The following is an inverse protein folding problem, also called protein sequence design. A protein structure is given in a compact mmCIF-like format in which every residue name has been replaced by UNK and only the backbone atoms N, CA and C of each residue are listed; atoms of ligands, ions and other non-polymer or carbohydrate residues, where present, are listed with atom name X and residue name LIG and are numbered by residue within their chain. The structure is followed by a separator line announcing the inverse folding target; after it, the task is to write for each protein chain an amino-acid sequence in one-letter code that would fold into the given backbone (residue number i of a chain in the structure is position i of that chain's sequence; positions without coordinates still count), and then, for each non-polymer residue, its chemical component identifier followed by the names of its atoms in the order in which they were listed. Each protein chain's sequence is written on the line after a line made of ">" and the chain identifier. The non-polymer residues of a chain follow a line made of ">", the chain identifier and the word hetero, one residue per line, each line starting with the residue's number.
data_IF_441092752793
#
_entry.id   IF_441092752793
#
_cell.length_a   1.000
_cell.length_b   1.000
_cell.length_c   1.000
_cell.angle_alpha   90.00
_cell.angle_beta   90.00
_cell.angle_gamma   90.00
#
_symmetry.space_group_name_H-M   'P 1'
#
loop_
_entity.id
_entity.type
_entity.pdbx_description
1 polymer ?
#
# COMPACT_ATOMS: atom_id res chain seq x y z
N UNK A 1 -9.14 -2.53 13.32
CA UNK A 1 -8.00 -3.64 13.86
C UNK A 1 -7.05 -3.04 14.74
N UNK A 2 -6.27 -3.59 15.71
CA UNK A 2 -5.27 -3.47 16.42
C UNK A 2 -5.37 -1.47 16.83
N UNK A 3 -6.59 -1.11 17.38
CA UNK A 3 -6.47 0.23 17.68
C UNK A 3 -6.87 1.17 16.98
N UNK A 4 -6.80 0.59 15.39
CA UNK A 4 -6.62 1.27 14.42
C UNK A 4 -7.90 1.47 13.27
N UNK A 5 -8.84 2.27 12.95
CA UNK A 5 -9.69 2.06 11.77
C UNK A 5 -8.65 1.86 10.44
N UNK A 6 -9.05 0.71 10.09
CA UNK A 6 -8.85 0.46 8.67
C UNK A 6 -10.12 1.03 7.43
N UNK A 7 -9.38 1.42 6.60
CA UNK A 7 -10.03 1.82 5.10
C UNK A 7 -9.71 0.29 4.40
N UNK A 8 -10.56 -0.78 4.12
CA UNK A 8 -10.62 -1.93 3.27
C UNK A 8 -11.31 -1.86 2.21
N UNK A 9 -10.92 -1.79 1.31
CA UNK A 9 -11.49 -1.81 -0.07
C UNK A 9 -12.07 -3.05 -0.41
N UNK A 10 -13.59 -3.33 -1.00
CA UNK A 10 -13.52 -4.32 -1.88
C UNK A 10 -14.42 -4.88 -3.33
N UNK A 11 -13.76 -5.58 -3.95
CA UNK A 11 -14.35 -5.75 -5.24
C UNK A 11 -14.89 -6.94 -5.52
N UNK A 12 -16.09 -7.52 -6.74
CA UNK A 12 -16.04 -8.57 -7.20
C UNK A 12 -17.31 -9.08 -5.96
N UNK A 13 -17.82 -10.41 -6.11
CA UNK A 13 -18.28 -11.23 -5.82
C UNK A 13 -18.48 -11.69 -4.65
N UNK A 14 -19.06 -11.16 -3.41
CA UNK A 14 -18.24 -12.22 -2.13
C UNK A 14 -18.12 -13.56 -1.77
N UNK A 15 -18.68 -14.51 -3.26
CA UNK A 15 -18.66 -15.48 -2.50
C UNK A 15 -17.74 -15.82 -3.76
N UNK A 16 -17.03 -15.44 -4.54
CA UNK A 16 -16.09 -15.58 -4.97
C UNK A 16 -14.57 -15.74 -4.35
N UNK A 17 -13.77 -16.74 -4.63
CA UNK A 17 -12.20 -16.80 -4.09
C UNK A 17 -11.66 -15.55 -3.30
N UNK A 18 -11.35 -15.13 -2.35
CA UNK A 18 -10.32 -14.33 -1.94
C UNK A 18 -9.40 -14.06 -2.32
N UNK A 19 -8.66 -12.75 -2.90
CA UNK A 19 -7.53 -12.20 -3.36
C UNK A 19 -7.17 -11.23 -1.89
N UNK A 20 -6.18 -11.24 -1.38
CA UNK A 20 -5.86 -9.78 -1.08
C UNK A 20 -5.05 -9.44 -1.73
N UNK A 21 -4.94 -7.72 -1.91
CA UNK A 21 -3.86 -6.86 -2.38
C UNK A 21 -3.54 -6.34 -1.74
N UNK A 22 -2.08 -5.91 -1.51
CA UNK A 22 -1.40 -5.16 -0.33
C UNK A 22 -0.45 -4.52 -1.53
N UNK A 23 -0.90 -2.65 -1.03
CA UNK A 23 -0.40 -1.69 -1.64
C UNK A 23 1.55 -1.20 -1.67
N UNK A 24 1.98 -1.04 -1.91
CA UNK A 24 3.19 -0.51 -1.91
C UNK A 24 3.31 0.93 -0.91
N UNK A 25 4.95 1.37 -0.79
CA UNK A 25 5.08 2.60 -0.07
C UNK A 25 4.46 4.09 -0.62
N UNK A 26 4.07 4.85 0.10
CA UNK A 26 3.16 6.42 -0.68
C UNK A 26 2.13 5.69 -1.42
N UNK A 27 1.07 4.60 -1.24
CA UNK A 27 0.34 4.38 -2.12
C UNK A 27 -0.52 3.68 -1.32
N UNK A 28 -2.21 3.23 -2.21
CA UNK A 28 -2.99 3.03 -1.01
C UNK A 28 -3.98 2.09 -1.93
N UNK A 29 -4.96 1.43 -1.46
CA UNK A 29 -5.56 -0.05 -2.25
C UNK A 29 -6.36 0.38 -3.49
N UNK A 30 -6.71 1.72 -3.75
CA UNK A 30 -7.49 2.41 -4.49
C UNK A 30 -6.50 2.06 -6.36
N UNK A 31 -5.02 2.06 -5.76
CA UNK A 31 -4.61 1.62 -7.47
C UNK A 31 -4.51 0.51 -8.10
N UNK A 32 -5.04 -0.16 -7.35
CA UNK A 32 -5.43 -1.46 -8.00
C UNK A 32 -6.60 -1.31 -8.58
N UNK A 33 -7.35 -0.67 -8.91
CA UNK A 33 -8.57 -0.88 -9.43
C UNK A 33 -8.57 -1.54 -11.19
N UNK A 34 -7.51 -0.60 -11.77
CA UNK A 34 -7.23 -1.33 -12.98
C UNK A 34 -6.96 -2.53 -13.41
N UNK A 35 -6.28 -3.31 -12.51
CA UNK A 35 -6.01 -4.44 -12.07
C UNK A 35 -7.49 -5.50 -11.80
N UNK A 36 -8.14 -4.59 -11.13
CA UNK A 36 -9.51 -5.50 -10.62
C UNK A 36 -10.34 -5.38 -11.85
N UNK A 37 -10.32 -4.40 -12.23
CA UNK A 37 -11.31 -4.12 -13.76
C UNK A 37 -10.67 -5.25 -14.80
N UNK A 38 -9.40 -5.45 -14.55
CA UNK A 38 -9.19 -7.14 -15.78
C UNK A 38 -9.72 -8.37 -14.78
N UNK A 39 -9.58 -7.93 -13.93
CA UNK A 39 -9.89 -9.56 -12.84
C UNK A 39 -11.44 -9.87 -12.99
N UNK A 40 -11.83 -8.48 -13.33
CA UNK A 40 -13.25 -8.99 -13.27
C UNK A 40 -13.90 -9.65 -12.39
N UNK A 41 -14.99 -10.31 -12.42
CA UNK A 41 -15.56 -11.16 -11.43
C UNK A 41 -15.20 -12.58 -10.83
N UNK A 42 -13.60 -12.81 -11.02
CA UNK A 42 -12.44 -13.65 -10.86
C UNK A 42 -12.82 -13.90 -9.37
N UNK A 43 -12.53 -12.74 -8.89
CA UNK A 43 -12.30 -12.66 -7.25
C UNK A 43 -13.01 -12.05 -6.25
N UNK A 44 -13.22 -12.27 -5.11
CA UNK A 44 -13.63 -11.18 -4.35
C UNK A 44 -12.04 -10.84 -3.87
N UNK A 45 -11.75 -9.21 -4.27
CA UNK A 45 -10.70 -8.72 -3.90
C UNK A 45 -10.96 -7.79 -2.37
N UNK A 46 -9.87 -8.48 -1.45
CA UNK A 46 -9.97 -7.28 -0.71
C UNK A 46 -8.77 -6.85 -0.24
N UNK A 47 -8.71 -5.29 -0.53
CA UNK A 47 -7.49 -4.64 -0.28
C UNK A 47 -7.30 -3.64 0.95
N UNK A 48 -6.67 -3.89 2.04
CA UNK A 48 -6.37 -2.48 2.98
C UNK A 48 -5.44 -1.95 2.57
N UNK A 49 -6.29 -0.19 2.85
CA UNK A 49 -5.01 0.81 3.04
C UNK A 49 -4.14 0.71 4.25
N UNK A 50 -2.75 0.16 4.01
CA UNK A 50 -1.89 0.53 5.17
C UNK A 50 -1.74 1.06 6.62
N UNK A 51 -1.90 0.98 7.57
CA UNK A 51 -1.73 2.15 8.64
C UNK A 51 -0.88 3.44 8.07
N UNK A 52 -1.35 4.56 8.56
CA UNK A 52 -0.90 6.02 8.17
C UNK A 52 -0.81 6.04 6.44
N UNK A 53 -1.65 5.34 6.02
CA UNK A 53 -1.86 5.78 4.23
C UNK A 53 -3.46 5.44 4.24
N UNK A 54 -3.41 6.41 2.51
CA UNK A 54 -4.92 6.18 2.12
C UNK A 54 -6.06 6.61 3.04
N UNK A 55 -6.79 6.42 3.05
CA UNK A 55 -8.07 6.39 4.15
C UNK A 55 -8.10 5.67 5.74
N UNK A 56 -7.01 4.84 5.91
CA UNK A 56 -6.61 4.49 7.11
C UNK A 56 -5.92 5.04 8.27
N UNK A 57 -6.46 4.98 9.58
CA UNK A 57 -5.76 5.89 10.51
C UNK A 57 -4.55 6.25 10.88
N UNK A 58 -4.11 7.44 11.11
CA UNK A 58 -2.63 7.47 11.44
C UNK A 58 -2.73 8.17 12.97
N UNK A 59 -2.03 7.69 13.49
CA UNK A 59 -1.43 8.00 14.86
C UNK A 59 -0.82 8.91 15.27
N UNK A 60 -0.24 9.76 14.58
CA UNK A 60 0.66 11.03 14.42
C UNK A 60 1.66 10.20 15.29
N UNK A 61 2.11 9.26 15.10
CA UNK A 61 3.40 8.65 15.66
C UNK A 61 4.46 7.70 14.66
N UNK A 62 5.77 7.98 14.41
CA UNK A 62 6.49 6.84 13.81
C UNK A 62 5.80 5.14 14.29
N UNK A 63 6.31 4.32 13.00
CA UNK A 63 5.32 3.01 12.98
C UNK A 63 6.78 2.45 13.01
N UNK A 64 6.64 1.25 14.14
CA UNK A 64 7.95 0.25 13.21
C UNK A 64 7.38 -1.14 12.01
N UNK A 65 8.44 -1.23 11.38
CA UNK A 65 8.06 -2.03 10.41
C UNK A 65 7.28 -3.57 10.73
N UNK A 66 7.52 -3.90 11.40
CA UNK A 66 6.76 -5.05 12.39
C UNK A 66 5.47 -5.04 12.79
N UNK A 67 5.00 -3.59 12.85
CA UNK A 67 3.15 -3.18 12.62
C UNK A 67 2.58 -3.65 11.97
N UNK A 68 3.49 -3.43 10.27
CA UNK A 68 2.92 -3.80 9.51
C UNK A 68 2.61 -5.46 9.12
N UNK A 69 3.43 -6.46 9.62
CA UNK A 69 3.23 -7.88 9.46
C UNK A 69 2.08 -8.20 10.78
N UNK A 70 1.71 -7.82 11.55
CA UNK A 70 0.44 -7.87 12.99
C UNK A 70 -0.24 -7.29 11.85
N UNK A 71 -0.42 -6.28 11.23
CA UNK A 71 -1.67 -5.59 10.74
C UNK A 71 -2.11 -6.39 9.37
N UNK A 72 -1.18 -7.54 8.93
CA UNK A 72 -1.54 -8.35 7.95
C UNK A 72 -2.44 -9.66 8.73
N UNK A 73 -1.65 -9.96 9.63
CA UNK A 73 -2.02 -11.18 10.53
C UNK A 73 -3.99 -10.71 10.59
N UNK A 74 -3.91 -9.33 11.78
CA UNK A 74 -5.15 -9.11 11.97
C UNK A 74 -6.26 -8.85 10.61
N UNK A 75 -6.01 -8.37 9.61
CA UNK A 75 -6.75 -8.05 8.55
C UNK A 75 -6.45 -9.65 7.76
N UNK A 76 -6.19 -10.28 7.77
CA UNK A 76 -6.34 -12.04 7.18
C UNK A 76 -7.30 -12.72 8.24
N UNK A 77 -7.21 -12.22 9.44
CA UNK A 77 -7.44 -13.40 10.82
C UNK A 77 -9.18 -12.47 10.54
N UNK A 78 -9.53 -10.94 10.45
CA UNK A 78 -10.79 -10.80 10.19
C UNK A 78 -11.86 -11.35 8.68
N UNK A 79 -10.78 -11.56 7.76
CA UNK A 79 -11.43 -11.41 6.39
C UNK A 79 -11.75 -13.16 5.82
N UNK A 80 -10.76 -14.01 6.75
CA UNK A 80 -10.52 -15.83 6.56
C UNK A 80 -10.30 -16.57 7.37
N UNK A 81 -10.55 -16.21 8.82
CA UNK A 81 -10.12 -16.78 9.88
C UNK A 81 -8.94 -17.34 9.93
N UNK A 82 -9.23 -18.30 9.84
CA UNK A 82 -7.41 -19.58 10.28
C UNK A 82 -7.42 -19.75 8.54
N UNK A 83 -7.98 -19.61 7.73
CA UNK A 83 -8.01 -20.30 6.14
C UNK A 83 -6.53 -20.13 5.64
N UNK A 84 -5.97 -20.71 4.68
CA UNK A 84 -4.72 -20.07 3.62
C UNK A 84 -5.50 -19.32 2.71
N UNK A 85 -4.78 -18.22 2.41
CA UNK A 85 -5.24 -16.78 1.08
C UNK A 85 -4.17 -17.15 0.28
N UNK A 86 -4.90 -16.49 -0.41
CA UNK A 86 -3.87 -15.62 -2.13
C UNK A 86 -3.62 -14.65 -1.69
N UNK A 87 -2.31 -14.03 -1.99
CA UNK A 87 -2.14 -12.84 -1.99
C UNK A 87 -1.49 -12.62 -3.56
N UNK A 88 -1.37 -11.06 -3.55
CA UNK A 88 -0.71 -10.16 -4.62
C UNK A 88 -0.61 -9.33 -3.69
N UNK A 89 0.87 -8.69 -4.04
CA UNK A 89 1.52 -7.31 -2.97
C UNK A 89 2.52 -6.69 -4.29
N UNK A 90 2.46 -5.78 -3.84
CA UNK A 90 3.62 -4.59 -4.86
C UNK A 90 4.51 -4.42 -3.68
N UNK A 91 5.38 -3.82 -4.10
CA UNK A 91 6.87 -3.42 -3.53
C UNK A 91 7.16 -3.59 -2.36
N UNK A 92 6.83 -2.51 -0.85
CA UNK A 92 6.63 -2.65 0.03
C UNK A 92 5.06 -3.54 0.71
N UNK A 93 4.33 -4.04 0.02
CA UNK A 93 3.30 -4.71 0.13
C UNK A 93 3.63 -6.02 0.13
N UNK A 94 4.75 -6.65 -0.71
CA UNK A 94 5.29 -7.46 -1.62
C UNK A 94 6.51 -8.31 -0.30
N UNK A 95 7.31 -6.75 0.20
CA UNK A 95 8.00 -7.26 0.79
C UNK A 95 7.57 -7.58 2.51
N UNK A 96 6.22 -7.34 2.78
CA UNK A 96 5.30 -7.73 4.31
C UNK A 96 4.87 -9.07 3.60
N UNK A 97 4.42 -8.92 3.05
CA UNK A 97 3.76 -10.47 2.22
C UNK A 97 4.97 -11.65 2.32
N UNK A 98 5.59 -11.61 1.57
CA UNK A 98 7.14 -12.61 1.70
C UNK A 98 7.38 -13.04 3.23
N UNK A 99 7.84 -12.07 4.18
CA UNK A 99 7.95 -11.90 5.22
C UNK A 99 7.18 -13.03 6.23
N UNK A 100 6.17 -12.84 6.04
CA UNK A 100 4.81 -13.15 6.49
C UNK A 100 4.66 -14.19 6.29
N UNK A 101 4.39 -15.39 4.75
CA UNK A 101 4.92 -16.18 4.18
C UNK A 101 6.19 -16.89 4.98
N UNK A 102 6.70 -16.17 5.22
CA UNK A 102 8.31 -16.99 5.26
C UNK A 102 7.43 -17.42 7.08
N UNK A 103 7.03 -16.52 7.99
CA UNK A 103 6.98 -16.77 9.26
C UNK A 103 5.43 -17.73 9.09
N UNK A 104 4.44 -17.69 8.39
CA UNK A 104 3.37 -18.31 8.58
C UNK A 104 2.74 -19.00 7.10
N UNK A 105 3.58 -19.93 6.93
CA UNK A 105 3.85 -20.27 5.50
C UNK A 105 1.97 -21.58 5.31
N UNK A 106 1.60 -21.78 6.30
CA UNK A 106 0.25 -22.31 6.40
C UNK A 106 -0.81 -21.48 6.20
N UNK A 107 -0.53 -20.05 6.31
CA UNK A 107 -1.58 -18.78 6.14
C UNK A 107 -1.55 -18.49 4.65
N UNK A 108 -0.59 -18.98 3.92
CA UNK A 108 -0.65 -18.28 2.47
C UNK A 108 -0.52 -19.35 1.68
N UNK A 109 -2.12 -19.99 1.02
CA UNK A 109 -1.84 -20.74 -0.55
C UNK A 109 -1.01 -20.35 -1.31
N UNK A 110 -1.04 -19.05 -1.77
CA UNK A 110 -0.56 -18.52 -3.27
C UNK A 110 0.02 -17.11 -2.90
N UNK A 111 1.36 -16.43 -3.37
CA UNK A 111 1.49 -15.06 -3.34
C UNK A 111 2.06 -14.46 -4.78
N UNK A 112 1.47 -13.87 -5.59
CA UNK A 112 2.01 -13.10 -6.66
C UNK A 112 2.93 -11.95 -5.75
N UNK A 113 4.40 -11.67 -6.30
CA UNK A 113 5.32 -10.74 -6.12
C UNK A 113 5.51 -9.64 -6.94
N UNK A 114 4.78 -8.67 -6.98
CA UNK A 114 4.63 -7.47 -7.92
C UNK A 114 6.11 -5.94 -8.02
N UNK A 115 7.08 -6.25 -8.92
CA UNK A 115 8.30 -5.45 -8.52
C UNK A 115 8.80 -5.54 -7.44
N UNK A 116 9.19 -6.01 -7.05
CA UNK A 116 10.10 -6.29 -5.36
C UNK A 116 10.68 -8.07 -5.54
N UNK A 117 12.21 -7.64 -5.96
CA UNK A 117 12.97 -8.80 -5.67
C UNK A 117 13.70 -9.38 -4.08
N UNK A 118 13.29 -8.36 -3.40
CA UNK A 118 13.86 -8.57 -1.98
C UNK A 118 15.13 -7.30 -1.98
N UNK A 119 15.36 -6.85 -1.24
CA UNK A 119 16.11 -5.36 -0.18
C UNK A 119 17.49 -6.55 -0.44
N UNK A 120 17.95 -6.10 -2.04
CA UNK A 120 19.82 -6.39 -1.96
C UNK A 120 20.15 -5.64 -0.87
N UNK A 121 20.80 -5.87 1.01
CA UNK A 121 21.17 -5.31 1.29
C UNK A 121 22.73 -5.53 1.10
N UNK A 122 23.43 -4.65 0.20
CA UNK A 122 24.80 -4.19 0.94
C UNK A 122 25.16 -4.40 2.42
N UNK A 123 26.21 -5.02 2.34
CA UNK A 123 26.72 -4.66 3.48
C UNK A 123 26.90 -3.28 3.88
N UNK A 124 25.94 -2.07 3.76
CA UNK A 124 26.12 -0.80 4.23
C UNK A 124 26.11 -0.34 5.25
N UNK A 125 27.18 0.18 6.00
CA UNK A 125 27.52 1.02 6.70
C UNK A 125 26.08 1.46 7.89
N UNK A 126 26.04 -0.16 8.91
CA UNK A 126 25.15 0.43 9.58
C UNK A 126 24.73 1.61 10.23
N UNK A 127 26.15 2.10 10.49
CA UNK A 127 26.40 4.04 10.93
C UNK A 127 25.89 4.91 10.07
N UNK A 128 26.30 4.56 8.93
CA UNK A 128 25.99 5.54 7.46
C UNK A 128 23.94 5.62 7.30
N UNK A 129 23.27 4.02 7.81
CA UNK A 129 21.88 4.03 7.29
C UNK A 129 21.17 4.75 8.30
N UNK A 130 21.88 4.60 9.78
CA UNK A 130 21.65 5.25 11.20
C UNK A 130 21.40 6.78 11.04
N UNK A 131 22.30 7.10 10.29
CA UNK A 131 22.41 8.97 10.41
C UNK A 131 21.66 9.27 9.27
N UNK A 132 21.48 8.55 8.19
CA UNK A 132 20.32 8.93 7.21
C UNK A 132 19.50 8.99 7.87
N UNK A 133 18.84 7.65 9.06
CA UNK A 133 17.58 8.11 9.51
C UNK A 133 17.60 9.14 10.62
N UNK A 134 18.45 9.65 10.86
CA UNK A 134 18.45 10.74 12.34
C UNK A 134 18.42 11.70 11.63
N UNK A 135 18.56 11.44 10.30
CA UNK A 135 18.83 13.04 9.57
C UNK A 135 17.48 13.26 9.35
N UNK A 136 16.33 11.80 8.87
CA UNK A 136 15.22 12.19 8.17
C UNK A 136 14.55 12.66 9.22
N UNK A 137 14.69 11.67 10.50
CA UNK A 137 13.52 12.11 11.82
C UNK A 137 14.27 13.69 12.12
N UNK A 138 15.40 14.49 11.83
CA UNK A 138 15.33 15.80 12.29
C UNK A 138 14.67 16.76 11.62
N UNK A 139 14.72 16.36 10.17
CA UNK A 139 13.95 17.23 9.23
C UNK A 139 12.91 16.45 8.16
N UNK A 140 12.05 16.53 8.57
CA UNK A 140 10.83 15.36 8.21
C UNK A 140 10.59 16.57 7.10
N UNK A 141 10.37 15.62 5.73
CA UNK A 141 10.05 16.38 4.41
C UNK A 141 8.63 16.82 4.96
N UNK A 142 8.81 17.97 4.18
CA UNK A 142 7.40 18.75 3.68
C UNK A 142 6.33 17.84 3.24
N UNK A 143 5.19 17.89 3.00
CA UNK A 143 4.18 17.05 1.96
C UNK A 143 4.87 18.49 0.91
N UNK A 144 4.78 18.49 -0.30
CA UNK A 144 4.72 19.44 -1.36
C UNK A 144 3.18 19.63 -2.24
N UNK A 145 2.67 20.33 -1.82
CA UNK A 145 1.31 20.83 -2.50
C UNK A 145 1.54 20.51 -4.16
N UNK A 146 0.39 20.27 -4.90
CA UNK A 146 0.21 19.95 -5.86
C UNK A 146 -0.66 21.66 -6.25
N UNK A 147 -0.69 22.29 -7.33
CA UNK A 147 -2.33 23.31 -7.69
C UNK A 147 -3.60 22.84 -7.38
N UNK A 148 -3.45 21.57 -7.79
CA UNK A 148 -4.65 20.59 -8.17
C UNK A 148 -4.66 19.28 -8.68
N UNK A 149 -5.24 18.59 -8.46
CA UNK A 149 -5.96 17.18 -8.72
C UNK A 149 -4.94 16.66 -10.15
N UNK A 150 -4.80 17.72 -11.11
CA UNK A 150 -4.68 17.66 -12.79
C UNK A 150 -3.10 17.84 -12.51
N UNK A 151 -2.25 19.15 -12.22
CA UNK A 151 -1.19 19.02 -11.56
C UNK A 151 -0.52 17.88 -11.15
N UNK A 152 -1.27 17.28 -10.27
CA UNK A 152 -0.92 15.96 -9.64
C UNK A 152 -1.05 14.57 -10.93
N UNK A 153 -2.26 14.71 -11.40
CA UNK A 153 -2.23 13.58 -12.52
C UNK A 153 -0.85 13.89 -13.43
N UNK A 154 -0.59 15.07 -14.00
CA UNK A 154 0.32 14.50 -14.60
C UNK A 154 2.02 14.54 -14.50
N UNK A 155 1.96 14.70 -12.84
CA UNK A 155 3.29 14.25 -12.35
C UNK A 155 3.19 12.54 -11.82
N UNK A 156 2.17 11.89 -11.98
CA UNK A 156 2.10 10.39 -12.26
C UNK A 156 2.38 9.89 -13.63
N UNK A 157 1.88 10.59 -14.21
CA UNK A 157 1.94 10.36 -16.05
C UNK A 157 3.70 10.62 -16.52
N UNK A 158 4.57 11.57 -16.20
CA UNK A 158 5.62 11.88 -15.85
C UNK A 158 6.65 10.90 -15.52
N UNK A 159 6.35 10.22 -14.31
CA UNK A 159 6.29 8.86 -14.16
C UNK A 159 6.16 7.72 -14.22
N UNK A 160 5.18 7.73 -15.16
CA UNK A 160 4.70 6.08 -15.57
C UNK A 160 3.87 7.13 -17.31
N UNK A 161 5.11 7.07 -17.84
CA UNK A 161 4.20 7.12 -19.61
C UNK A 161 3.90 6.14 -19.89
N UNK A 162 3.16 5.07 -19.29
CA UNK A 162 1.86 4.20 -20.19
C UNK A 162 0.91 4.71 -19.25
N UNK A 163 1.07 5.58 -18.66
CA UNK A 163 -0.26 5.69 -18.17
C UNK A 163 -0.73 6.84 -18.37
N UNK A 164 -2.36 6.34 -19.26
CA UNK A 164 -3.38 7.45 -19.60
C UNK A 164 -3.72 8.62 -19.29
N UNK A 165 -4.24 9.69 -19.69
CA UNK A 165 -4.85 10.57 -19.04
C UNK A 165 -6.16 10.55 -18.10
N UNK A 166 -6.79 9.75 -18.33
CA UNK A 166 -7.90 9.35 -18.21
C UNK A 166 -7.95 8.72 -16.77
N UNK A 167 -7.02 7.21 -16.43
CA UNK A 167 -6.72 6.71 -15.54
C UNK A 167 -5.50 8.00 -14.38
N UNK A 168 -4.87 8.95 -14.95
CA UNK A 168 -3.70 9.39 -14.24
C UNK A 168 -4.75 10.65 -13.63
N UNK A 169 -5.61 10.92 -13.89
CA UNK A 169 -6.96 12.26 -13.21
C UNK A 169 -7.44 10.99 -12.20
N UNK A 170 -7.88 10.08 -12.00
CA UNK A 170 -8.74 8.85 -11.78
C UNK A 170 -7.72 8.98 -10.21
N UNK A 171 -6.83 7.93 -10.36
CA UNK A 171 -5.73 8.23 -9.41
C UNK A 171 -5.58 9.37 -8.86
N UNK A 172 -5.04 10.60 -9.39
CA UNK A 172 -5.11 12.07 -8.82
C UNK A 172 -6.25 12.17 -7.56
N UNK A 173 -7.27 12.52 -8.21
CA UNK A 173 -8.51 12.32 -7.40
C UNK A 173 -8.53 11.68 -5.96
N UNK A 174 -8.65 10.42 -6.36
CA UNK A 174 -8.32 9.45 -5.33
C UNK A 174 -7.30 9.01 -4.15
N UNK A 175 -5.81 9.89 -4.69
CA UNK A 175 -5.11 10.11 -3.94
C UNK A 175 -4.28 10.91 -3.25
N UNK A 176 -5.47 11.87 -3.35
CA UNK A 176 -4.87 14.13 -2.67
C UNK A 176 -5.89 13.90 -1.75
N UNK A 177 -5.52 14.87 -0.84
CA UNK A 177 -6.36 15.70 -0.39
C UNK A 177 -6.18 16.61 -0.21
N UNK A 178 -7.30 17.82 -0.11
CA UNK A 178 -7.27 19.38 0.02
C UNK A 178 -6.16 19.53 1.08
N UNK A 179 -5.48 20.57 0.75
CA UNK A 179 -4.10 21.12 1.72
C UNK A 179 -5.02 22.57 2.09
N UNK A 180 -4.56 22.28 3.36
CA UNK A 180 -5.28 23.72 3.93
C UNK A 180 -4.57 25.28 3.18
N UNK A 181 -3.58 25.21 3.07
CA UNK A 181 -2.83 26.10 2.20
C UNK A 181 -3.15 26.28 0.89
N UNK A 182 -3.80 25.74 0.53
CA UNK A 182 -4.19 25.54 -1.29
C UNK A 182 -3.47 24.80 -1.81
N UNK A 183 -4.50 24.44 -3.04
CA UNK A 183 -4.13 23.03 -3.61
C UNK A 183 -4.32 21.43 -3.25
N UNK A 184 -3.46 20.36 -3.53
CA UNK A 184 -3.92 19.24 -2.86
C UNK A 184 -2.53 18.37 -2.48
N UNK A 185 -2.71 17.96 -1.93
CA UNK A 185 -1.50 16.64 -1.15
C UNK A 185 -1.93 15.44 -1.34
N UNK A 186 -0.70 14.65 -1.48
CA UNK A 186 -0.66 13.06 -1.35
C UNK A 186 -0.53 12.30 0.01
#
# INVERSE_FOLDING_TARGET
>A
MRELQYNVRHWGPADAPKLFMLHGWMDSSITFQFVVDALGDAFHVIAPDWRGYGQSEWLGRAYAFADYYADLEAVLTHYAGNAPVWLAAHSMGANIALNYAAARPERVARLAVLDFLGLAAPAADASAQLRSWLDACAHAPQPKPYRDAAAFAERLRTANPRLDAERALFLAHELTLEFAGGGVVM
#
